data_IF_053781724645
#
_entry.id   IF_053781724645
#
_cell.length_a   1.000
_cell.length_b   1.000
_cell.length_c   1.000
_cell.angle_alpha   90.00
_cell.angle_beta   90.00
_cell.angle_gamma   90.00
#
_symmetry.space_group_name_H-M   'P 1'
#
loop_
_entity.id
_entity.type
_entity.pdbx_description
1 polymer ?
#
# COMPACT_ATOMS: atom_id res chain seq x y z
N UNK A 1 22.92 26.45 -11.62
CA UNK A 1 22.33 25.25 -10.29
C UNK A 1 20.99 25.13 -10.28
N UNK A 2 20.24 24.76 -10.74
CA UNK A 2 18.69 24.84 -10.43
C UNK A 2 18.03 24.07 -9.13
N UNK A 3 17.75 24.46 -8.14
CA UNK A 3 17.27 24.29 -6.93
C UNK A 3 16.07 23.41 -7.31
N UNK A 4 15.84 22.22 -7.71
CA UNK A 4 14.97 21.29 -8.15
C UNK A 4 13.95 21.67 -6.59
N UNK A 5 12.62 22.54 -7.14
CA UNK A 5 11.62 22.84 -5.77
C UNK A 5 11.18 21.27 -5.65
N UNK A 6 11.26 20.64 -4.83
CA UNK A 6 10.32 19.52 -4.57
C UNK A 6 9.14 19.81 -4.22
N UNK A 7 8.20 19.35 -5.15
CA UNK A 7 6.49 19.71 -5.14
C UNK A 7 5.64 19.14 -3.35
N UNK A 8 6.89 19.13 -2.47
CA UNK A 8 6.44 19.16 -1.03
C UNK A 8 6.29 20.57 -0.17
N UNK A 9 6.64 21.64 -0.24
CA UNK A 9 6.29 22.68 0.02
C UNK A 9 4.44 23.38 -0.36
N UNK A 10 3.65 22.53 -0.22
CA UNK A 10 2.62 22.70 -0.44
C UNK A 10 1.39 22.07 0.22
N UNK A 11 2.30 21.00 1.00
CA UNK A 11 1.33 20.17 1.73
C UNK A 11 1.49 20.68 3.66
N UNK A 12 0.24 20.55 4.17
CA UNK A 12 -0.10 20.65 5.50
C UNK A 12 0.93 20.01 6.28
N UNK A 13 1.54 20.28 7.41
CA UNK A 13 2.14 19.59 8.65
C UNK A 13 1.69 18.60 8.56
N UNK A 14 0.41 18.00 8.52
CA UNK A 14 -0.30 16.77 8.70
C UNK A 14 -0.35 15.63 7.68
N UNK A 15 -0.36 16.29 6.17
CA UNK A 15 -0.33 15.97 4.85
C UNK A 15 1.05 15.27 4.57
N UNK A 16 2.20 16.31 4.84
CA UNK A 16 3.55 16.04 5.56
C UNK A 16 3.92 15.08 5.76
N UNK A 17 3.45 14.66 6.94
CA UNK A 17 3.47 13.42 8.09
C UNK A 17 2.81 11.97 7.31
N UNK A 18 1.78 12.59 6.53
CA UNK A 18 0.92 11.03 6.05
C UNK A 18 1.33 10.76 4.50
N UNK A 19 2.38 11.64 3.99
CA UNK A 19 3.23 10.60 2.75
C UNK A 19 4.51 10.65 3.62
N UNK A 20 5.05 11.00 4.54
CA UNK A 20 6.32 10.45 5.62
C UNK A 20 6.41 9.25 4.78
N UNK A 21 7.83 8.51 4.22
CA UNK A 21 7.96 7.20 3.87
C UNK A 21 7.83 6.18 5.50
N UNK A 22 7.93 6.38 6.11
CA UNK A 22 7.86 5.54 7.16
C UNK A 22 6.75 5.33 8.00
N UNK A 23 5.57 5.93 7.56
CA UNK A 23 4.50 5.87 7.68
C UNK A 23 3.53 5.01 6.65
N UNK A 24 4.22 5.23 5.58
CA UNK A 24 4.02 4.46 4.11
C UNK A 24 4.25 3.30 4.09
N UNK A 25 5.78 2.88 4.58
CA UNK A 25 6.70 2.05 5.12
C UNK A 25 6.03 1.00 5.83
N UNK A 26 5.27 1.21 7.16
CA UNK A 26 4.30 0.70 8.32
C UNK A 26 3.45 -0.14 7.39
N UNK A 27 2.58 1.02 6.26
CA UNK A 27 1.07 0.40 6.04
C UNK A 27 1.61 -0.93 4.64
N UNK A 28 3.14 -0.90 4.19
CA UNK A 28 3.59 -1.88 3.12
C UNK A 28 4.19 -2.98 3.85
N UNK A 29 4.67 -2.59 4.66
CA UNK A 29 4.87 -3.82 5.93
C UNK A 29 3.99 -4.54 6.50
N UNK A 30 2.94 -3.88 6.88
CA UNK A 30 1.51 -4.38 7.47
C UNK A 30 0.72 -5.15 5.91
N UNK A 31 1.23 -4.86 4.59
CA UNK A 31 0.25 -5.52 4.23
C UNK A 31 1.25 -7.15 3.53
N UNK A 32 2.48 -6.56 3.32
CA UNK A 32 2.93 -7.66 3.23
C UNK A 32 2.83 -8.79 3.75
N UNK A 33 3.24 -8.40 4.98
CA UNK A 33 2.89 -9.45 6.66
C UNK A 33 1.45 -10.28 6.47
N UNK A 34 0.25 -9.24 5.71
CA UNK A 34 -0.98 -10.28 5.75
C UNK A 34 -0.80 -11.13 4.73
N UNK A 35 -0.57 -10.55 3.95
CA UNK A 35 -0.32 -11.42 2.22
C UNK A 35 0.90 -12.56 2.31
N UNK A 36 1.86 -12.46 2.88
CA UNK A 36 2.69 -13.86 3.29
C UNK A 36 1.52 -14.76 4.41
N UNK A 37 1.03 -14.20 5.14
CA UNK A 37 -0.01 -15.20 6.09
C UNK A 37 -0.45 -15.83 5.20
N UNK A 38 -1.01 -15.30 4.29
CA UNK A 38 -2.19 -16.34 3.57
C UNK A 38 -1.28 -16.50 2.25
N UNK A 39 -0.51 -16.76 1.60
CA UNK A 39 0.57 -16.81 0.69
C UNK A 39 1.80 -17.12 0.68
N UNK A 40 2.57 -18.67 0.67
CA UNK A 40 3.81 -18.70 0.62
C UNK A 40 5.12 -18.19 -0.26
N UNK A 41 4.59 -17.72 -1.53
CA UNK A 41 4.95 -17.66 -2.79
C UNK A 41 5.63 -15.86 -2.45
N UNK A 42 5.74 -15.04 -1.75
CA UNK A 42 6.22 -14.07 -1.35
C UNK A 42 5.60 -12.68 -2.07
N UNK A 43 5.61 -11.82 -1.46
CA UNK A 43 4.73 -10.14 -1.93
C UNK A 43 5.37 -9.79 -3.20
N UNK A 44 5.09 -9.86 -4.18
CA UNK A 44 5.87 -8.76 -5.42
C UNK A 44 5.75 -7.50 -4.79
N UNK A 45 6.85 -6.68 -5.30
CA UNK A 45 7.34 -5.34 -5.16
C UNK A 45 6.38 -4.80 -5.82
N UNK A 46 5.89 -5.53 -7.12
CA UNK A 46 5.01 -4.64 -8.13
C UNK A 46 3.71 -4.04 -7.30
N UNK A 47 3.11 -4.96 -6.75
CA UNK A 47 1.49 -4.79 -5.83
C UNK A 47 2.11 -3.77 -4.73
N UNK A 48 3.04 -3.25 -4.26
CA UNK A 48 3.42 -2.27 -3.67
C UNK A 48 3.05 -0.68 -4.21
N UNK A 49 2.93 -0.78 -5.45
CA UNK A 49 2.55 0.84 -6.09
C UNK A 49 0.76 0.74 -6.16
N UNK A 50 0.30 -0.27 -6.07
CA UNK A 50 -1.43 -0.56 -6.49
C UNK A 50 -1.82 -0.32 -4.74
N UNK A 51 -0.87 -1.10 -3.73
CA UNK A 51 -1.96 -1.01 -2.84
C UNK A 51 -1.60 -0.06 -1.78
N UNK A 52 -0.33 0.87 -2.31
CA UNK A 52 -0.27 2.13 -1.21
C UNK A 52 -1.46 3.30 -1.81
N UNK A 53 -1.35 3.74 -3.18
CA UNK A 53 -2.38 4.03 -3.75
C UNK A 53 -3.93 3.98 -3.21
N UNK A 54 -4.54 2.72 -2.82
CA UNK A 54 -5.40 2.73 -2.65
C UNK A 54 -5.53 2.12 -1.40
N UNK A 55 -4.59 2.10 -0.25
CA UNK A 55 -4.83 2.18 1.17
C UNK A 55 -4.41 3.73 1.58
N UNK A 56 -3.97 4.73 0.89
CA UNK A 56 -3.89 6.02 1.11
C UNK A 56 -5.22 6.75 0.37
N UNK A 57 -5.84 6.83 0.03
CA UNK A 57 -7.09 7.23 -0.66
C UNK A 57 -8.00 6.61 0.10
N UNK A 58 -8.28 8.05 0.67
CA UNK A 58 -9.66 7.88 2.13
C UNK A 58 -10.82 7.51 1.10
N UNK A 59 -11.18 7.78 -0.16
CA UNK A 59 -12.60 7.36 -0.65
C UNK A 59 -12.69 6.00 -0.84
N UNK A 60 -11.11 5.35 -1.60
CA UNK A 60 -11.88 4.08 -1.69
C UNK A 60 -11.23 2.92 -0.44
N UNK A 61 -10.50 3.50 0.42
CA UNK A 61 -10.34 2.69 1.93
C UNK A 61 -11.48 2.66 2.67
N UNK A 62 -12.29 3.41 2.92
CA UNK A 62 -13.29 3.78 3.76
C UNK A 62 -14.66 2.26 3.16
N UNK A 63 -14.19 2.21 1.77
CA UNK A 63 -15.61 1.59 0.94
C UNK A 63 -15.06 0.15 0.93
N UNK A 64 -13.78 -0.28 1.14
CA UNK A 64 -13.13 -1.86 1.00
C UNK A 64 -14.20 -2.83 2.09
N UNK A 65 -14.49 -3.67 0.98
CA UNK A 65 -15.50 -4.63 1.74
C UNK A 65 -15.37 -5.54 2.99
N UNK A 66 -16.06 -5.48 4.63
CA UNK A 66 -15.75 -6.30 5.64
C UNK A 66 -14.99 -7.23 5.43
N UNK A 67 -14.77 -8.52 4.30
CA UNK A 67 -14.79 -9.42 4.13
C UNK A 67 -14.01 -9.83 3.14
N UNK A 68 -12.55 -10.62 3.05
CA UNK A 68 -12.22 -11.09 1.45
C UNK A 68 -12.98 -11.87 0.49
N UNK A 69 -14.47 -12.02 1.17
CA UNK A 69 -15.41 -13.08 0.72
C UNK A 69 -15.97 -12.42 -0.92
N UNK A 70 -15.87 -11.08 -0.45
CA UNK A 70 -16.32 -10.18 -1.72
C UNK A 70 -15.41 -10.18 -2.45
N UNK A 71 -15.21 -10.79 -4.07
CA UNK A 71 -15.06 -10.82 -4.95
C UNK A 71 -14.26 -9.35 -5.43
N UNK A 72 -13.26 -9.21 -6.07
CA UNK A 72 -12.56 -7.79 -6.24
C UNK A 72 -13.35 -7.42 -7.59
N UNK A 73 -14.01 -8.45 -8.39
CA UNK A 73 -14.65 -7.64 -9.84
C UNK A 73 -15.89 -7.18 -9.28
N UNK A 74 -16.36 -7.76 -8.35
CA UNK A 74 -17.70 -7.13 -7.70
C UNK A 74 -17.70 -5.47 -7.42
N UNK A 75 -16.36 -5.21 -6.11
CA UNK A 75 -16.23 -4.39 -5.68
C UNK A 75 -15.42 -3.45 -6.62
N UNK A 76 -14.53 -3.58 -7.73
CA UNK A 76 -14.13 -2.85 -8.60
C UNK A 76 -15.37 -1.79 -9.50
N UNK A 77 -16.49 -2.95 -9.82
CA UNK A 77 -17.60 -2.73 -10.43
C UNK A 77 -18.65 -1.66 -9.47
N UNK A 78 -18.58 -2.12 -8.53
CA UNK A 78 -19.40 -1.10 -7.43
C UNK A 78 -19.01 0.40 -7.65
N UNK A 79 -17.58 0.39 -7.30
CA UNK A 79 -17.01 2.05 -6.97
C UNK A 79 -15.83 2.20 -8.40
N UNK A 80 -16.67 1.82 -9.84
CA UNK A 80 -15.95 2.50 -10.85
C UNK A 80 -15.99 3.96 -11.07
N UNK A 81 -16.35 4.86 -10.58
CA UNK A 81 -16.19 6.26 -10.44
C UNK A 81 -15.65 6.96 -10.32
N UNK A 82 -15.09 5.90 -8.96
CA UNK A 82 -14.04 6.30 -7.90
C UNK A 82 -12.72 5.59 -8.32
N UNK A 83 -12.45 4.90 -9.39
CA UNK A 83 -11.36 4.29 -10.02
C UNK A 83 -11.16 4.98 -11.29
N UNK A 84 -11.63 5.83 -11.77
CA UNK A 84 -11.02 6.43 -13.02
C UNK A 84 -9.91 7.55 -12.97
N UNK A 85 -9.68 7.52 -11.73
CA UNK A 85 -8.57 8.49 -11.75
C UNK A 85 -7.07 7.32 -11.22
N UNK A 86 -7.72 6.53 -10.64
CA UNK A 86 -6.81 5.39 -10.14
C UNK A 86 -5.33 5.50 -10.18
N UNK A 87 -4.98 5.26 -11.91
CA UNK A 87 -3.82 4.73 -12.48
C UNK A 87 -3.46 6.22 -12.38
N UNK A 88 -3.71 7.35 -12.38
CA UNK A 88 -2.78 8.52 -12.57
C UNK A 88 -2.40 9.01 -11.05
N UNK A 89 -3.03 8.41 -9.84
CA UNK A 89 -2.99 8.58 -8.62
C UNK A 89 -1.52 7.56 -7.96
N UNK A 90 -1.72 6.40 -8.65
CA UNK A 90 -0.33 5.20 -8.78
C UNK A 90 0.79 6.03 -9.01
N UNK A 91 0.91 6.59 -10.49
CA UNK A 91 2.04 7.27 -11.10
C UNK A 91 2.24 8.47 -10.08
N UNK A 92 1.32 9.41 -9.51
CA UNK A 92 1.79 9.85 -8.07
C UNK A 92 2.29 9.65 -7.30
N UNK A 93 2.07 8.45 -6.52
CA UNK A 93 2.78 8.01 -5.37
C UNK A 93 4.34 7.37 -5.63
N UNK A 94 4.13 7.06 -6.98
CA UNK A 94 5.78 6.25 -7.05
C UNK A 94 7.10 6.79 -6.27
N UNK A 95 6.81 8.20 -5.89
CA UNK A 95 8.51 8.71 -5.35
C UNK A 95 8.49 7.84 -3.97
N UNK A 96 6.76 8.21 -3.12
CA UNK A 96 6.56 8.06 -2.06
C UNK A 96 6.70 6.30 -1.84
N UNK A 97 5.87 5.27 -2.51
CA UNK A 97 6.14 4.10 -2.12
C UNK A 97 7.91 3.45 -2.33
N UNK A 98 8.52 3.94 -3.52
CA UNK A 98 9.90 3.84 -3.51
C UNK A 98 10.67 4.18 -2.68
N UNK A 99 10.55 5.29 -1.78
CA UNK A 99 11.30 5.90 -0.63
C UNK A 99 10.66 4.88 0.79
N UNK A 100 9.58 4.20 0.74
CA UNK A 100 8.92 3.58 1.96
C UNK A 100 9.90 2.24 1.58
N UNK A 101 9.95 1.60 0.55
CA UNK A 101 10.48 0.44 0.05
C UNK A 101 12.46 0.46 0.64
N UNK A 102 12.37 1.60 0.29
CA UNK A 102 14.29 1.65 0.55
C UNK A 102 14.40 1.59 2.21
N UNK A 103 13.63 2.91 2.97
CA UNK A 103 13.31 2.60 4.10
C UNK A 103 13.14 1.89 5.02
N UNK A 104 12.49 0.24 4.79
CA UNK A 104 12.01 -0.80 4.95
C UNK A 104 13.50 -1.83 4.70
N UNK A 105 14.15 -1.63 3.20
CA UNK A 105 15.30 -2.53 3.28
C UNK A 105 16.55 -2.05 4.03
N UNK A 106 17.04 -0.82 3.98
CA UNK A 106 17.87 -0.03 5.09
C UNK A 106 17.53 -0.53 6.67
N UNK A 107 16.45 -0.49 6.86
CA UNK A 107 16.14 -0.46 8.22
C UNK A 107 16.00 -2.35 8.83
N UNK A 108 16.36 -3.01 7.64
CA UNK A 108 16.41 -4.66 7.94
C UNK A 108 14.94 -5.32 8.02
N UNK A 109 13.88 -4.69 8.00
CA UNK A 109 12.29 -4.89 8.32
C UNK A 109 12.24 -5.79 7.23
N UNK A 110 12.58 -5.61 6.07
CA UNK A 110 12.39 -6.30 4.35
C UNK A 110 13.61 -6.46 3.97
N UNK A 111 13.72 -7.83 2.54
CA UNK A 111 14.49 -7.70 2.22
C UNK A 111 14.01 -8.05 0.59
N UNK A 112 14.68 -8.07 -0.47
CA UNK A 112 14.11 -8.13 -1.68
C UNK A 112 14.72 -8.82 -2.66
N UNK A 113 13.87 -10.03 -3.06
CA UNK A 113 14.80 -11.10 -3.88
C UNK A 113 15.34 -10.95 -5.17
N UNK A 114 15.95 -11.68 -5.80
CA UNK A 114 16.31 -11.85 -7.40
C UNK A 114 14.73 -11.55 -7.83
N UNK A 115 14.45 -12.06 -7.75
CA UNK A 115 12.58 -12.32 -8.22
C UNK A 115 12.00 -10.91 -7.84
N UNK A 116 12.33 -9.94 -7.38
CA UNK A 116 11.39 -9.06 -6.92
C UNK A 116 10.29 -9.38 -5.64
N UNK A 117 10.51 -10.31 -5.42
CA UNK A 117 9.57 -10.59 -3.76
C UNK A 117 10.36 -9.86 -2.55
N UNK A 118 9.30 -9.62 -2.37
CA UNK A 118 9.60 -9.11 -0.53
C UNK A 118 9.45 -10.03 0.19
N UNK A 119 10.81 -10.71 1.54
CA UNK A 119 10.55 -11.04 2.62
C UNK A 119 10.35 -9.99 3.39
N UNK A 120 9.96 -10.39 4.72
CA UNK A 120 9.89 -10.19 5.99
C UNK A 120 11.54 -10.81 6.50
N UNK A 121 12.03 -9.78 7.25
CA UNK A 121 13.06 -10.41 8.03
C UNK A 121 13.14 -10.29 9.33
N UNK A 122 13.80 -10.09 10.13
CA UNK A 122 14.25 -10.29 11.65
C UNK A 122 13.80 -9.07 12.31
N UNK A 123 13.68 -8.09 11.99
CA UNK A 123 13.35 -6.85 12.02
C UNK A 123 11.39 -7.06 12.18
N UNK A 124 10.91 -6.85 13.56
CA UNK A 124 8.88 -7.46 13.42
C UNK A 124 8.77 -6.22 13.94
N UNK A 125 8.09 -5.36 12.95
CA UNK A 125 7.52 -3.63 13.77
C UNK A 125 6.05 -4.37 14.65
N UNK A 126 5.47 -3.69 15.08
CA UNK A 126 4.31 -4.20 15.79
C UNK A 126 3.01 -4.51 14.63
N UNK A 127 2.31 -5.21 15.22
CA UNK A 127 0.95 -5.29 14.35
C UNK A 127 -0.11 -4.52 14.82
N UNK A 128 0.09 -3.92 15.94
CA UNK A 128 -1.37 -1.94 16.37
C UNK A 128 -0.24 -1.67 17.20
N UNK A 129 0.57 -0.63 16.70
CA UNK A 129 1.10 0.46 17.62
C UNK A 129 -0.07 1.38 18.21
N UNK A 130 0.54 2.38 19.15
CA UNK A 130 -0.24 3.05 20.06
C UNK A 130 -1.04 4.02 19.20
N UNK A 131 -0.11 4.26 18.66
CA UNK A 131 -0.07 5.77 17.49
C UNK A 131 -1.78 5.19 16.82
N UNK A 132 -1.74 4.45 16.72
CA UNK A 132 -2.75 3.55 15.21
C UNK A 132 -3.98 3.72 16.04
N UNK A 133 -3.88 3.56 17.19
CA UNK A 133 -5.17 2.99 18.00
C UNK A 133 -6.23 4.88 18.39
N UNK A 134 -5.33 5.61 19.03
CA UNK A 134 -5.77 6.71 19.50
C UNK A 134 -6.64 7.44 18.33
N UNK A 135 -6.14 7.78 16.82
CA UNK A 135 -6.50 8.55 15.79
C UNK A 135 -7.12 7.38 14.97
N UNK A 136 -8.76 7.11 14.73
CA UNK A 136 -9.47 6.47 13.77
C UNK A 136 -9.16 6.65 12.63
N UNK A 137 -8.87 7.62 11.92
CA UNK A 137 -7.58 7.36 10.38
C UNK A 137 -7.19 6.65 10.19
N UNK A 138 -5.94 6.86 11.47
CA UNK A 138 -5.11 5.79 11.37
C UNK A 138 -5.51 4.42 11.32
N UNK A 139 -6.13 4.04 12.47
CA UNK A 139 -6.71 2.90 12.85
C UNK A 139 -7.51 2.25 10.99
N UNK A 140 -8.31 3.44 10.68
CA UNK A 140 -8.69 2.80 9.47
C UNK A 140 -8.00 2.53 8.36
N UNK A 141 -7.07 3.07 7.98
CA UNK A 141 -5.83 2.78 6.81
C UNK A 141 -4.99 1.50 7.26
N UNK A 142 -4.83 1.52 8.07
CA UNK A 142 -3.63 0.66 8.79
C UNK A 142 -4.65 -1.40 8.64
N UNK A 143 -6.18 -1.00 9.27
CA UNK A 143 -7.25 -2.01 8.80
C UNK A 143 -7.13 -2.22 7.07
N UNK A 144 -7.14 -0.99 6.30
CA UNK A 144 -7.37 -1.39 5.20
C UNK A 144 -6.16 -1.71 4.49
N UNK A 145 -4.83 -1.46 4.81
CA UNK A 145 -3.49 -1.83 4.76
C UNK A 145 -3.69 -3.72 4.92
N UNK A 146 -3.87 -3.64 6.17
CA UNK A 146 -4.11 -5.79 6.25
C UNK A 146 -5.04 -6.56 5.13
N UNK A 147 -6.27 -5.60 5.10
CA UNK A 147 -7.28 -5.92 4.60
C UNK A 147 -6.74 -6.37 2.86
N UNK A 148 -6.40 -5.44 2.17
CA UNK A 148 -5.79 -5.55 1.02
C UNK A 148 -4.92 -6.22 0.42
N UNK A 149 -3.63 -6.30 1.63
CA UNK A 149 -2.70 -7.36 1.30
C UNK A 149 -3.66 -8.73 1.28
N UNK A 150 -3.74 -9.20 2.29
CA UNK A 150 -4.66 -10.40 2.33
C UNK A 150 -5.32 -10.57 0.95
N UNK A 151 -6.16 -9.46 0.75
CA UNK A 151 -7.02 -9.90 -0.29
C UNK A 151 -6.46 -9.84 -1.88
N UNK A 152 -5.58 -9.41 -1.71
CA UNK A 152 -4.47 -9.34 -2.69
C UNK A 152 -3.91 -10.80 -2.83
N UNK A 153 -3.51 -11.34 -2.08
CA UNK A 153 -3.24 -12.86 -1.96
C UNK A 153 -3.91 -13.74 -2.51
N UNK A 154 -5.58 -13.53 -2.80
CA UNK A 154 -6.28 -14.39 -3.09
C UNK A 154 -6.39 -14.45 -4.69
N UNK A 155 -5.64 -13.60 -5.32
CA UNK A 155 -5.51 -12.93 -6.36
C UNK A 155 -4.04 -13.67 -6.90
N UNK A 156 -4.14 -14.59 -7.85
CA UNK A 156 -2.90 -15.75 -8.66
C UNK A 156 -2.47 -14.46 -9.41
N UNK A 157 -2.41 -13.17 -9.80
CA UNK A 157 -1.24 -12.51 -10.61
C UNK A 157 -1.26 -11.18 -10.58
N UNK A 158 0.22 -10.94 -10.38
CA UNK A 158 0.13 -9.50 -10.85
C UNK A 158 -0.61 -8.18 -11.80
N UNK A 159 -0.48 -9.02 -12.64
CA UNK A 159 -0.69 -8.68 -13.82
C UNK A 159 -2.66 -9.01 -14.27
N UNK A 160 -2.93 -9.92 -13.43
CA UNK A 160 -4.44 -9.89 -13.22
C UNK A 160 -5.12 -8.46 -12.34
N UNK A 161 -4.16 -8.26 -11.25
CA UNK A 161 -4.79 -6.71 -10.52
C UNK A 161 -4.17 -5.78 -11.25
N UNK A 162 -3.25 -5.58 -11.72
CA UNK A 162 -3.06 -4.10 -12.45
C UNK A 162 -4.30 -4.13 -13.47
N UNK A 163 -4.53 -4.71 -14.04
CA UNK A 163 -5.72 -4.91 -15.14
C UNK A 163 -7.03 -4.94 -14.59
N UNK A 164 -7.13 -5.31 -13.41
CA UNK A 164 -8.48 -4.94 -12.62
C UNK A 164 -8.25 -3.70 -12.64
N UNK A 165 -7.35 -2.72 -11.79
CA UNK A 165 -7.36 -1.38 -11.25
C UNK A 165 -7.45 -0.93 -12.84
N UNK A 166 -6.88 -0.69 -14.48
CA UNK A 166 -6.83 -0.36 -15.04
C UNK A 166 -4.96 0.33 -15.38
N UNK A 167 -4.46 -0.26 -14.68
CA UNK A 167 -3.22 0.07 -14.57
C UNK A 167 -2.14 -0.34 -15.08
N UNK A 168 -1.13 -0.06 -16.10
CA UNK A 168 -0.42 -0.60 -17.21
C UNK A 168 0.45 -0.80 -16.27
N UNK A 169 1.21 -2.26 -16.00
CA UNK A 169 2.52 -3.01 -15.70
C UNK A 169 3.53 -2.10 -16.10
#
# INVERSE_FOLDING_TARGET
MRKKMSNQSLLSYEEQNLYNPAFVGYLLYSSIREYNESRQDGFSSNLAFIIIPLVMNTGLSSRLPRTTRTPMDMWINDFDGYLVSFPASVNAYIPVVVDAIELLVLSGAIDVNEDGKMVLKGVKLPKSPVMFKENEYMKTILKSAKFIGKWFSLVNSDATIYAKFGVKP
#
